data_IF_447127227102
#
_entry.id   IF_447127227102
#
_cell.length_a   1.000
_cell.length_b   1.000
_cell.length_c   1.000
_cell.angle_alpha   90.00
_cell.angle_beta   90.00
_cell.angle_gamma   90.00
#
_symmetry.space_group_name_H-M   'P 1'
#
loop_
_entity.id
_entity.type
_entity.pdbx_description
1 polymer ?
#
# COMPACT_ATOMS: atom_id res chain seq x y z
N UNK A 1 12.84 14.34 -4.37
CA UNK A 1 11.42 14.62 -5.17
C UNK A 1 10.79 14.39 -4.52
N UNK A 2 10.21 13.48 -3.40
CA UNK A 2 8.58 13.41 -2.90
C UNK A 2 9.12 14.04 -1.77
N UNK A 3 10.08 14.59 -1.44
CA UNK A 3 10.00 15.48 -0.01
C UNK A 3 9.67 16.99 -0.46
N UNK A 4 9.86 17.65 -1.44
CA UNK A 4 9.35 18.76 -2.00
C UNK A 4 8.21 18.84 -2.37
N UNK A 5 7.46 17.92 -2.41
CA UNK A 5 5.72 17.94 -2.87
C UNK A 5 4.58 17.08 -2.18
N UNK A 6 5.08 16.49 -0.72
CA UNK A 6 4.56 15.99 -0.19
C UNK A 6 4.49 16.22 1.48
N UNK A 7 3.73 16.56 1.89
CA UNK A 7 3.62 17.11 3.46
C UNK A 7 4.44 16.10 4.35
N UNK A 8 4.08 14.62 4.11
CA UNK A 8 4.68 13.43 5.08
C UNK A 8 6.71 13.10 4.50
N UNK A 9 6.95 13.59 5.76
CA UNK A 9 8.33 13.16 5.62
C UNK A 9 8.63 11.60 5.40
N UNK A 10 9.30 11.25 4.06
CA UNK A 10 9.83 9.69 3.69
C UNK A 10 11.15 9.66 3.71
N UNK A 11 11.87 9.45 4.67
CA UNK A 11 12.85 9.16 5.07
C UNK A 11 13.89 7.75 4.27
N UNK A 12 14.79 7.82 4.47
CA UNK A 12 15.44 6.13 3.78
C UNK A 12 15.65 5.14 4.80
N UNK A 13 14.70 5.08 6.03
CA UNK A 13 14.15 4.06 6.68
C UNK A 13 12.73 3.43 6.10
N UNK A 14 12.37 4.95 6.15
CA UNK A 14 10.64 4.17 5.23
C UNK A 14 11.03 3.50 3.99
N UNK A 15 11.86 4.02 3.31
CA UNK A 15 12.18 3.49 1.39
C UNK A 15 12.58 2.05 1.68
N UNK A 16 13.77 2.03 2.72
CA UNK A 16 13.87 0.50 3.32
C UNK A 16 13.15 -0.26 3.77
N UNK A 17 12.64 0.29 4.54
CA UNK A 17 11.10 -0.80 4.93
C UNK A 17 9.94 -1.20 4.23
N UNK A 18 9.55 0.06 2.85
CA UNK A 18 8.34 -0.60 1.69
C UNK A 18 9.39 -1.29 1.27
N UNK A 19 10.76 -0.73 0.29
CA UNK A 19 11.15 -1.86 -0.99
C UNK A 19 12.01 -3.50 0.04
N UNK A 20 12.47 -3.44 1.16
CA UNK A 20 13.26 -4.35 1.27
C UNK A 20 12.26 -5.51 2.28
N UNK A 21 11.71 -4.91 3.03
CA UNK A 21 11.18 -5.57 4.36
C UNK A 21 9.81 -5.93 3.64
N UNK A 22 8.86 -5.14 3.67
CA UNK A 22 7.74 -5.40 3.27
C UNK A 22 7.30 -6.37 1.98
N UNK A 23 8.35 -6.35 1.05
CA UNK A 23 8.54 -7.09 -0.06
C UNK A 23 9.20 -6.23 -1.20
N UNK A 24 9.86 -7.20 -2.09
CA UNK A 24 10.21 -6.43 -3.26
C UNK A 24 9.17 -5.50 -3.88
N UNK A 25 9.26 -4.28 -4.10
CA UNK A 25 8.66 -2.97 -4.58
C UNK A 25 9.08 -3.58 -6.48
N UNK A 26 8.53 -3.78 -7.20
CA UNK A 26 8.44 -3.12 -8.57
C UNK A 26 8.10 -1.74 -8.90
N UNK A 27 9.47 -0.58 -8.89
CA UNK A 27 9.73 0.76 -9.05
C UNK A 27 9.81 1.25 -10.72
N UNK A 28 9.34 2.28 -11.16
CA UNK A 28 9.79 2.79 -12.39
C UNK A 28 9.98 3.87 -11.84
N UNK A 29 10.90 4.49 -12.41
CA UNK A 29 11.37 5.78 -12.70
C UNK A 29 11.73 6.81 -14.07
N UNK A 30 10.83 7.94 -14.20
CA UNK A 30 10.97 8.49 -15.41
C UNK A 30 12.24 9.44 -14.96
N UNK A 31 13.38 9.54 -15.75
CA UNK A 31 14.60 10.68 -15.50
C UNK A 31 14.53 11.46 -16.87
N UNK A 32 14.84 12.73 -16.52
CA UNK A 32 15.38 13.78 -17.49
C UNK A 32 16.66 14.50 -17.02
N UNK A 33 17.46 14.77 -18.03
CA UNK A 33 18.97 15.78 -17.56
C UNK A 33 19.13 15.51 -16.06
N UNK A 34 19.83 14.06 -15.90
CA UNK A 34 20.16 13.25 -14.38
C UNK A 34 19.12 13.19 -13.50
N UNK A 35 17.98 13.90 -13.88
CA UNK A 35 16.94 14.35 -12.67
C UNK A 35 15.74 13.25 -13.15
N UNK A 36 15.19 12.40 -11.46
CA UNK A 36 14.30 11.58 -11.49
C UNK A 36 12.98 12.79 -11.20
N UNK A 37 12.19 12.81 -12.20
CA UNK A 37 10.60 13.67 -12.47
C UNK A 37 9.66 12.84 -12.60
N UNK A 38 10.02 11.54 -12.56
CA UNK A 38 8.29 10.66 -12.16
C UNK A 38 8.44 9.36 -11.65
N UNK A 39 8.31 8.82 -11.37
CA UNK A 39 7.76 7.48 -10.11
C UNK A 39 6.84 6.98 -9.63
N UNK A 40 6.69 5.56 -10.29
CA UNK A 40 5.69 4.88 -9.80
C UNK A 40 6.21 3.39 -9.09
N UNK A 41 5.61 2.86 -8.27
CA UNK A 41 5.53 1.91 -7.97
C UNK A 41 4.57 0.84 -7.46
N UNK A 42 4.96 -0.78 -7.42
CA UNK A 42 3.99 -1.83 -6.93
C UNK A 42 4.59 -2.56 -6.06
N UNK A 43 3.68 -3.22 -4.95
CA UNK A 43 4.24 -3.34 -3.91
C UNK A 43 3.62 -5.33 -3.88
N UNK A 44 4.55 -6.61 -4.35
CA UNK A 44 3.63 -7.83 -4.55
C UNK A 44 3.37 -8.36 -3.08
N UNK A 45 1.63 -8.14 -3.15
CA UNK A 45 0.93 -8.27 -2.18
C UNK A 45 -0.33 -9.84 -2.57
N UNK A 46 -0.23 -10.87 -2.10
CA UNK A 46 -1.64 -11.73 -3.15
C UNK A 46 -2.57 -11.61 -1.92
N UNK A 47 -3.42 -11.46 -3.00
CA UNK A 47 -4.57 -11.78 -2.93
C UNK A 47 -5.55 -13.19 -2.50
N UNK A 48 -6.41 -13.52 -1.35
CA UNK A 48 -6.92 -14.94 -1.46
C UNK A 48 -8.53 -13.89 -1.65
N UNK A 49 -9.05 -14.88 -2.75
CA UNK A 49 -10.13 -14.52 -3.47
C UNK A 49 -11.03 -15.83 -3.62
N UNK A 50 -11.64 -16.06 -2.57
CA UNK A 50 -12.46 -17.67 -2.90
C UNK A 50 -11.56 -18.77 -2.75
N UNK A 51 -10.74 -18.36 -1.57
CA UNK A 51 -9.47 -19.61 -1.29
C UNK A 51 -8.80 -19.93 -2.81
N UNK A 52 -8.98 -18.93 -3.61
CA UNK A 52 -7.61 -18.73 -4.18
C UNK A 52 -6.54 -17.98 -4.37
N UNK A 53 -5.51 -18.38 -4.04
CA UNK A 53 -4.06 -17.24 -4.53
C UNK A 53 -4.14 -16.77 -5.86
N UNK A 54 -4.46 -15.33 -5.48
CA UNK A 54 -3.74 -14.27 -6.62
C UNK A 54 -2.78 -13.75 -6.09
N UNK A 55 -1.80 -13.87 -7.37
CA UNK A 55 -0.60 -12.79 -7.34
C UNK A 55 -1.23 -11.22 -7.63
N UNK A 56 -0.66 -10.85 -6.43
CA UNK A 56 -1.46 -8.90 -6.75
C UNK A 56 -0.03 -8.03 -5.88
N UNK A 57 -0.57 -6.56 -6.67
CA UNK A 57 0.39 -6.14 -6.00
C UNK A 57 -0.21 -4.82 -5.91
N UNK A 58 0.13 -4.23 -4.51
CA UNK A 58 -0.79 -2.74 -4.34
C UNK A 58 0.37 -1.51 -4.71
N UNK A 59 -0.50 -1.27 -5.84
CA UNK A 59 -0.01 0.40 -6.43
C UNK A 59 0.24 1.45 -5.38
N UNK A 60 1.56 2.03 -5.13
CA UNK A 60 2.20 2.84 -4.59
C UNK A 60 2.97 4.10 -4.67
N UNK A 61 2.83 5.39 -4.66
CA UNK A 61 4.08 6.26 -4.91
C UNK A 61 3.76 6.84 -6.32
N UNK A 62 2.51 6.83 -6.93
CA UNK A 62 2.18 7.78 -8.02
C UNK A 62 2.70 9.16 -8.24
N UNK A 63 3.64 9.50 -8.85
CA UNK A 63 4.07 10.50 -9.13
C UNK A 63 4.75 10.89 -10.15
N UNK A 64 4.48 12.38 -10.93
CA UNK A 64 5.07 13.29 -11.91
C UNK A 64 5.41 14.73 -11.03
N UNK A 65 6.32 14.89 -11.17
CA UNK A 65 6.50 16.37 -10.72
C UNK A 65 5.82 17.10 -11.84
N UNK A 66 5.37 18.48 -11.02
CA UNK A 66 4.55 19.25 -11.58
C UNK A 66 5.18 20.27 -12.69
N UNK A 67 6.03 20.56 -12.86
CA UNK A 67 6.90 21.08 -14.09
C UNK A 67 7.38 20.24 -15.14
N UNK A 68 7.34 18.81 -14.81
CA UNK A 68 7.52 18.06 -16.33
C UNK A 68 6.45 17.26 -16.52
N UNK A 69 4.78 17.53 -15.94
CA UNK A 69 3.91 17.32 -16.60
C UNK A 69 3.50 17.21 -17.95
N UNK A 70 3.84 17.99 -18.82
CA UNK A 70 3.92 18.35 -20.16
C UNK A 70 4.99 17.01 -20.87
N UNK A 71 5.63 17.31 -20.30
CA UNK A 71 6.96 15.86 -20.97
C UNK A 71 6.64 14.83 -20.55
N UNK A 72 6.03 14.91 -19.61
CA UNK A 72 5.92 13.37 -19.16
C UNK A 72 4.67 12.65 -18.37
N UNK A 73 3.39 12.30 -19.10
CA UNK A 73 2.21 11.42 -17.93
C UNK A 73 2.15 10.64 -17.41
N UNK A 74 1.58 10.83 -15.82
CA UNK A 74 1.52 9.34 -15.01
C UNK A 74 1.41 8.32 -15.89
N UNK A 75 0.37 8.16 -16.85
CA UNK A 75 0.31 7.07 -17.89
C UNK A 75 1.36 6.19 -18.43
N UNK A 76 1.89 6.88 -19.14
CA UNK A 76 3.09 6.33 -19.77
C UNK A 76 3.80 5.45 -18.83
N UNK A 77 4.40 5.90 -17.52
CA UNK A 77 5.07 5.55 -15.96
C UNK A 77 3.80 4.44 -15.74
N UNK A 78 2.92 4.53 -15.83
CA UNK A 78 2.02 3.38 -14.59
C UNK A 78 1.92 2.63 -16.33
N UNK A 79 1.88 2.26 -17.74
CA UNK A 79 2.17 1.26 -18.97
C UNK A 79 2.97 0.87 -19.07
N UNK A 80 4.40 1.21 -18.66
CA UNK A 80 5.46 0.82 -18.21
C UNK A 80 5.93 -0.59 -17.30
N UNK A 81 5.73 0.14 -16.32
CA UNK A 81 5.23 -0.46 -14.43
C UNK A 81 4.34 -1.39 -14.86
N UNK A 82 3.07 -1.88 -15.24
CA UNK A 82 1.82 -2.94 -15.50
C UNK A 82 2.69 -3.58 -16.38
N UNK A 83 3.40 -3.55 -17.73
CA UNK A 83 3.95 -4.83 -17.77
C UNK A 83 5.10 -5.42 -17.75
N UNK A 84 5.93 -4.95 -16.80
CA UNK A 84 7.20 -5.00 -15.98
C UNK A 84 6.53 -6.00 -14.98
N UNK A 85 5.09 -5.42 -14.42
CA UNK A 85 4.31 -6.35 -13.24
C UNK A 85 3.84 -7.81 -13.82
N UNK A 86 3.17 -7.62 -14.83
CA UNK A 86 2.91 -8.54 -15.84
C UNK A 86 3.60 -9.83 -16.39
N UNK A 87 4.82 -9.30 -17.17
CA UNK A 87 5.76 -10.44 -17.01
C UNK A 87 6.75 -11.10 -15.75
N UNK A 88 6.77 -10.24 -14.54
CA UNK A 88 6.57 -11.37 -13.72
C UNK A 88 5.39 -11.91 -12.96
N UNK A 89 4.62 -12.00 -13.53
CA UNK A 89 3.24 -12.92 -12.90
C UNK A 89 2.26 -12.25 -12.02
N UNK A 90 2.74 -10.86 -12.05
CA UNK A 90 1.09 -10.05 -11.37
C UNK A 90 -0.38 -10.28 -12.12
N UNK A 91 -1.01 -10.55 -11.46
CA UNK A 91 -2.21 -10.74 -11.83
C UNK A 91 -3.33 -9.83 -11.77
N UNK A 92 -3.09 -9.02 -11.08
CA UNK A 92 -4.17 -7.99 -10.34
C UNK A 92 -3.27 -6.80 -9.70
N UNK A 93 -3.65 -5.44 -10.15
CA UNK A 93 -2.77 -4.29 -8.75
C UNK A 93 -4.26 -3.81 -8.73
N UNK A 94 -4.05 -3.30 -7.37
CA UNK A 94 -4.97 -2.75 -6.27
C UNK A 94 -4.91 -1.71 -5.87
N UNK A 95 -5.34 -0.49 -5.20
CA UNK A 95 -4.77 0.69 -5.08
C UNK A 95 -5.70 1.48 -4.10
N UNK A 96 -5.56 2.21 -2.98
CA UNK A 96 -6.32 3.50 -2.62
C UNK A 96 -5.91 4.59 -3.17
N UNK A 97 -6.13 5.39 -4.06
CA UNK A 97 -6.15 6.36 -4.87
C UNK A 97 -6.36 7.55 -3.81
N UNK A 98 -5.65 8.76 -3.49
CA UNK A 98 -6.37 10.02 -3.32
C UNK A 98 -7.93 10.57 -3.98
N UNK A 99 -8.54 11.49 -3.79
CA UNK A 99 -9.05 12.05 -4.38
C UNK A 99 -9.30 12.40 -6.00
N UNK A 100 -7.84 13.14 -6.13
CA UNK A 100 -7.17 13.45 -7.54
C UNK A 100 -6.91 12.15 -8.07
N UNK A 101 -6.42 11.34 -7.87
CA UNK A 101 -5.33 10.45 -8.54
C UNK A 101 -6.21 9.57 -9.20
N UNK A 102 -7.28 9.32 -8.25
CA UNK A 102 -8.57 8.36 -8.49
C UNK A 102 -9.44 8.84 -9.57
N UNK A 103 -9.49 10.10 -10.07
CA UNK A 103 -10.00 10.28 -11.52
C UNK A 103 -8.82 10.12 -12.26
N UNK A 104 -8.09 9.76 -12.11
CA UNK A 104 -6.87 9.50 -13.36
C UNK A 104 -6.99 8.22 -13.77
N UNK A 105 -6.88 7.04 -12.55
CA UNK A 105 -6.85 5.88 -12.56
C UNK A 105 -8.17 5.40 -13.42
N UNK A 106 -9.51 5.94 -12.94
CA UNK A 106 -10.83 5.70 -13.54
C UNK A 106 -10.57 5.87 -15.24
N UNK A 107 -10.22 7.00 -14.93
CA UNK A 107 -10.79 7.60 -16.62
C UNK A 107 -9.40 7.28 -17.53
N UNK A 108 -8.86 7.41 -17.53
CA UNK A 108 -7.20 7.46 -18.00
C UNK A 108 -6.76 6.11 -18.22
N UNK A 109 -6.59 5.27 -16.73
CA UNK A 109 -5.74 3.92 -16.79
C UNK A 109 -6.66 3.12 -16.84
N UNK A 110 -8.15 3.18 -16.81
CA UNK A 110 -8.92 2.23 -16.80
C UNK A 110 -9.24 1.19 -15.32
N UNK A 111 -9.01 2.14 -14.27
CA UNK A 111 -9.32 1.04 -13.57
C UNK A 111 -10.66 1.10 -12.70
N UNK A 112 -11.10 -0.16 -12.75
CA UNK A 112 -12.56 -0.43 -11.86
C UNK A 112 -12.55 -0.42 -10.53
N UNK A 113 -13.38 0.56 -10.23
CA UNK A 113 -13.82 1.21 -8.80
C UNK A 113 -14.75 -0.09 -8.18
N UNK A 114 -14.17 -0.88 -6.93
CA UNK A 114 -14.75 -2.23 -6.22
C UNK A 114 -15.80 -1.43 -5.26
N UNK A 115 -14.96 -0.44 -4.28
CA UNK A 115 -15.42 0.14 -2.88
C UNK A 115 -15.34 1.59 -3.06
N UNK A 116 -16.31 2.31 -1.55
CA UNK A 116 -15.47 3.90 -1.59
C UNK A 116 -15.63 3.27 0.18
N UNK A 117 -14.13 3.68 0.49
CA UNK A 117 -13.65 3.51 1.96
C UNK A 117 -13.84 5.09 2.82
N UNK A 118 -14.57 4.85 3.71
CA UNK A 118 -14.42 6.43 4.46
C UNK A 118 -13.07 6.46 5.23
N UNK A 119 -12.55 7.39 5.12
CA UNK A 119 -11.72 7.49 6.09
C UNK A 119 -11.80 8.54 7.16
N UNK A 120 -11.39 8.43 8.46
CA UNK A 120 -11.71 8.66 9.78
C UNK A 120 -10.86 9.03 10.18
N UNK A 121 -10.31 10.52 10.43
CA UNK A 121 -9.31 11.08 11.44
C UNK A 121 -10.31 11.39 12.83
N UNK A 122 -8.90 11.03 13.88
CA UNK A 122 -9.20 10.91 14.89
C UNK A 122 -8.01 12.36 15.42
N UNK A 123 -8.52 13.41 15.70
CA UNK A 123 -7.69 14.38 16.29
C UNK A 123 -6.72 13.99 17.97
N UNK A 124 -5.78 13.97 17.47
CA UNK A 124 -4.44 13.18 18.69
C UNK A 124 -4.43 14.57 19.63
N UNK A 125 -5.23 15.93 19.57
CA UNK A 125 -5.43 16.43 20.59
C UNK A 125 -6.84 16.11 21.27
N UNK A 126 -7.53 15.55 20.95
CA UNK A 126 -8.45 14.85 22.05
C UNK A 126 -8.04 13.69 22.29
N UNK A 127 -7.23 14.15 23.96
CA UNK A 127 -7.12 12.65 24.03
C UNK A 127 -8.01 11.42 24.58
N UNK A 128 -7.93 10.47 24.47
CA UNK A 128 -8.52 9.13 24.65
C UNK A 128 -9.03 9.05 25.77
N UNK A 129 -8.48 9.90 26.61
CA UNK A 129 -8.96 9.92 28.45
C UNK A 129 -10.21 10.20 28.87
N UNK A 130 -10.90 10.32 27.82
CA UNK A 130 -12.62 10.26 28.21
C UNK A 130 -13.34 8.67 27.58
N UNK A 131 -12.52 7.89 27.38
CA UNK A 131 -13.28 6.58 26.94
C UNK A 131 -12.83 6.11 28.06
N UNK A 132 -14.26 6.07 28.53
CA UNK A 132 -14.36 4.88 30.33
C UNK A 132 -14.85 3.42 29.26
N UNK A 133 -13.91 2.91 29.12
CA UNK A 133 -13.25 1.38 28.62
C UNK A 133 -13.03 0.65 29.93
N UNK A 134 -13.91 -0.69 29.59
CA UNK A 134 -13.31 -1.59 30.87
C UNK A 134 -12.26 -2.71 29.98
N UNK A 135 -11.64 -1.94 29.08
CA UNK A 135 -10.73 -3.02 28.17
C UNK A 135 -9.42 -2.41 28.50
N UNK A 136 -8.72 -2.81 29.35
CA UNK A 136 -7.31 -2.50 29.56
C UNK A 136 -6.14 -2.73 28.71
N UNK A 137 -5.38 -1.24 28.23
CA UNK A 137 -4.39 -1.45 27.14
C UNK A 137 -2.90 -1.84 27.76
N UNK A 138 -2.52 -2.66 27.74
CA UNK A 138 -1.10 -2.64 28.11
C UNK A 138 0.04 -2.71 27.04
N UNK A 139 1.22 -2.09 27.88
CA UNK A 139 1.87 -1.54 26.75
C UNK A 139 2.42 -2.72 26.12
N UNK A 140 2.53 -3.37 24.60
CA UNK A 140 2.82 -4.75 24.29
C UNK A 140 4.63 -4.67 24.41
N UNK A 141 5.03 -5.12 25.50
CA UNK A 141 6.39 -5.72 25.41
C UNK A 141 6.99 -6.48 24.64
N UNK A 142 6.24 -7.97 24.79
CA UNK A 142 6.42 -8.92 23.81
C UNK A 142 5.49 -9.39 23.41
N UNK A 143 5.52 -9.21 21.68
CA UNK A 143 4.24 -9.79 21.21
C UNK A 143 4.46 -10.76 20.21
N UNK A 144 3.48 -11.67 21.41
CA UNK A 144 3.50 -13.64 20.57
C UNK A 144 2.94 -13.17 19.10
N UNK A 145 3.70 -13.06 17.79
CA UNK A 145 3.41 -12.79 16.86
C UNK A 145 2.72 -14.44 16.34
N UNK A 146 2.55 -15.69 16.68
CA UNK A 146 1.92 -16.72 16.51
C UNK A 146 1.00 -16.87 16.86
N UNK A 147 0.58 -16.17 18.41
CA UNK A 147 -0.70 -16.00 18.58
C UNK A 147 -1.43 -14.98 17.96
N UNK A 148 -1.09 -14.02 17.38
CA UNK A 148 -1.14 -12.74 16.58
C UNK A 148 -1.76 -13.57 15.24
N UNK A 149 -0.98 -14.00 14.66
CA UNK A 149 -1.35 -14.95 13.70
C UNK A 149 -2.36 -15.67 13.57
N UNK A 150 -2.12 -16.55 14.35
CA UNK A 150 -3.34 -17.51 14.62
C UNK A 150 -5.23 -17.04 14.97
N UNK A 151 -5.23 -15.77 15.56
CA UNK A 151 -6.24 -14.85 15.92
C UNK A 151 -6.63 -13.97 14.10
N UNK A 152 -5.60 -13.77 13.55
CA UNK A 152 -5.87 -13.43 12.36
C UNK A 152 -6.46 -14.46 11.41
N UNK A 153 -6.04 -15.90 11.51
CA UNK A 153 -6.56 -16.95 10.85
C UNK A 153 -7.56 -17.47 11.53
N UNK A 154 -7.97 -17.46 12.31
CA UNK A 154 -9.30 -17.57 13.17
C UNK A 154 -10.39 -16.53 12.42
N UNK A 155 -10.21 -15.36 12.76
CA UNK A 155 -11.23 -14.30 11.79
C UNK A 155 -11.69 -14.46 10.40
N UNK A 156 -10.51 -14.80 9.94
CA UNK A 156 -9.94 -15.06 8.52
C UNK A 156 -10.81 -16.28 7.92
N UNK A 157 -11.34 -17.17 8.69
CA UNK A 157 -11.93 -18.08 8.15
C UNK A 157 -13.11 -18.28 9.26
N UNK A 158 -13.81 -17.35 9.84
CA UNK A 158 -15.38 -17.09 10.33
C UNK A 158 -15.70 -16.10 8.75
N UNK A 159 -15.09 -15.53 8.25
CA UNK A 159 -15.41 -14.65 7.02
C UNK A 159 -16.09 -15.12 6.26
N UNK A 160 -17.21 -14.42 5.64
CA UNK A 160 -17.91 -15.52 4.63
C UNK A 160 -17.01 -15.57 3.67
N UNK A 161 -17.70 -17.46 2.60
CA UNK A 161 -16.75 -17.19 1.62
C UNK A 161 -16.55 -16.22 0.17
N UNK A 162 -17.31 -15.15 0.36
CA UNK A 162 -16.86 -14.17 -0.46
C UNK A 162 -15.85 -13.26 -0.45
N UNK A 163 -15.18 -13.15 0.46
CA UNK A 163 -14.47 -12.08 0.67
C UNK A 163 -13.13 -12.35 -0.45
N UNK A 164 -12.71 -10.82 -0.68
CA UNK A 164 -11.18 -10.31 -0.42
C UNK A 164 -10.30 -10.10 0.92
N UNK A 165 -9.59 -11.18 0.87
CA UNK A 165 -7.96 -10.81 1.62
C UNK A 165 -6.62 -10.80 1.25
N UNK A 166 -5.96 -9.87 2.14
CA UNK A 166 -4.58 -10.16 1.72
C UNK A 166 -3.96 -11.62 2.47
N UNK A 167 -3.52 -12.28 1.49
CA UNK A 167 -2.45 -13.13 1.91
C UNK A 167 -1.28 -12.45 2.83
N UNK A 168 -1.42 -12.84 4.50
CA UNK A 168 -0.71 -12.36 5.46
C UNK A 168 0.06 -14.12 6.03
N UNK A 169 1.10 -13.55 6.56
CA UNK A 169 2.09 -14.54 7.10
C UNK A 169 3.33 -13.75 8.84
N UNK A 170 3.76 -14.61 9.34
CA UNK A 170 4.48 -13.90 10.26
C UNK A 170 5.56 -13.00 10.13
N UNK A 171 6.10 -13.16 9.09
CA UNK A 171 6.86 -12.58 8.65
C UNK A 171 6.41 -10.85 7.69
N UNK A 172 5.23 -11.08 7.35
CA UNK A 172 4.33 -9.54 7.01
C UNK A 172 4.05 -9.03 8.78
N UNK A 173 3.54 -9.82 9.35
CA UNK A 173 3.58 -9.06 10.85
C UNK A 173 4.82 -8.86 11.66
N UNK A 174 5.79 -9.15 11.36
CA UNK A 174 7.04 -9.06 12.05
C UNK A 174 7.82 -7.91 11.32
N UNK A 175 7.73 -7.43 9.89
CA UNK A 175 7.58 -6.61 8.85
C UNK A 175 7.33 -5.06 9.38
N UNK A 176 5.83 -5.34 9.79
CA UNK A 176 5.16 -4.01 9.70
C UNK A 176 5.54 -3.57 11.37
N UNK A 177 5.67 -4.56 12.16
CA UNK A 177 5.40 -3.82 13.72
C UNK A 177 6.40 -3.90 14.81
N UNK A 178 7.67 -4.86 14.01
CA UNK A 178 8.84 -4.73 14.72
C UNK A 178 9.98 -4.18 14.42
N UNK A 179 10.03 -3.73 13.04
CA UNK A 179 11.35 -2.53 12.05
C UNK A 179 10.93 -1.32 12.52
N UNK A 180 10.19 -0.61 12.30
CA UNK A 180 9.89 0.93 12.56
C UNK A 180 10.36 1.06 14.47
#
# INVERSE_FOLDING_TARGET
MFTKHTPYLRDDAYWTWINRIVGQSISVVAECDDRIIGHYAVVPRNLIVKNRVLKAALGIHAFVDPDFRREISIFEISNYLYRIAQDKGIQVIYGFPNVNYRQIQVRIERWKEVALFKSYELPSDKGLDNIKTTIQFDEIKDIDYEHLFRLSEMLASESVMNEVRLETNTNYWISRYMLN
#
